data_IF_637376193945
#
_entry.id   IF_637376193945
#
_cell.length_a   1.000
_cell.length_b   1.000
_cell.length_c   1.000
_cell.angle_alpha   90.00
_cell.angle_beta   90.00
_cell.angle_gamma   90.00
#
_symmetry.space_group_name_H-M   'P 1'
#
loop_
_entity.id
_entity.type
_entity.pdbx_description
1 polymer ?
#
# COMPACT_ATOMS: atom_id res chain seq x y z
N UNK A 1 -24.99 17.39 9.53
CA UNK A 1 -25.72 15.83 9.27
C UNK A 1 -24.01 14.83 9.36
N UNK A 2 -24.36 13.67 10.09
CA UNK A 2 -23.22 12.88 9.78
C UNK A 2 -22.80 12.41 8.82
N UNK A 3 -21.40 13.15 8.92
CA UNK A 3 -20.54 11.48 7.70
C UNK A 3 -19.13 11.34 8.37
N UNK A 4 -19.07 9.87 8.41
CA UNK A 4 -17.83 9.86 9.37
C UNK A 4 -17.30 8.42 8.70
N UNK A 5 -16.03 8.36 8.24
CA UNK A 5 -15.53 6.66 7.76
C UNK A 5 -14.48 6.50 8.73
N UNK A 6 -14.04 5.62 9.13
CA UNK A 6 -13.08 4.82 9.71
C UNK A 6 -12.64 3.64 9.59
N UNK A 7 -11.62 3.70 9.12
CA UNK A 7 -10.95 2.00 8.21
C UNK A 7 -9.42 1.92 8.72
N UNK A 8 -9.30 0.58 9.00
CA UNK A 8 -7.82 -0.18 9.33
C UNK A 8 -7.19 -0.81 8.01
N UNK A 9 -6.46 -0.08 7.19
CA UNK A 9 -5.87 -1.36 6.06
C UNK A 9 -4.20 -0.79 5.75
N UNK A 10 -3.94 -1.63 4.63
CA UNK A 10 -2.09 -1.70 4.90
C UNK A 10 -2.25 -0.21 3.55
N UNK A 11 -1.18 -0.01 2.93
CA UNK A 11 -0.74 1.46 2.50
C UNK A 11 -0.16 0.38 0.96
N UNK A 12 -1.05 0.19 -0.10
CA UNK A 12 -0.67 -0.53 -1.38
C UNK A 12 1.04 0.18 -2.18
N UNK A 13 1.19 1.11 -1.85
CA UNK A 13 2.53 1.89 -2.54
C UNK A 13 2.50 3.05 -1.78
N UNK A 14 3.97 3.34 -2.01
CA UNK A 14 4.78 4.61 -0.88
C UNK A 14 4.17 6.01 -1.52
N UNK A 15 3.90 6.52 0.03
CA UNK A 15 3.08 7.90 -0.42
C UNK A 15 3.85 9.01 -0.49
N UNK A 16 3.42 9.65 -2.18
CA UNK A 16 3.88 10.29 -2.72
C UNK A 16 3.62 12.15 -2.51
N UNK A 17 4.23 12.91 -1.78
CA UNK A 17 3.67 14.48 -1.66
C UNK A 17 3.73 15.04 -2.75
N UNK A 18 2.84 15.45 -3.18
CA UNK A 18 2.29 16.72 -3.93
C UNK A 18 1.77 18.33 -2.68
N UNK A 19 2.32 19.36 -4.08
CA UNK A 19 2.07 20.28 -3.33
C UNK A 19 0.95 21.13 -4.74
N UNK A 20 -0.14 21.70 -3.96
CA UNK A 20 -1.32 22.11 -5.12
C UNK A 20 -0.26 23.59 -5.10
N UNK A 21 -0.55 24.16 -6.29
CA UNK A 21 -1.04 25.49 -6.74
C UNK A 21 -1.09 26.67 -5.70
N UNK A 22 -1.43 26.43 -4.33
CA UNK A 22 -1.93 27.10 -3.34
C UNK A 22 -0.65 26.88 -1.98
N UNK A 23 0.24 25.87 -2.70
CA UNK A 23 1.30 25.56 -1.58
C UNK A 23 0.70 24.79 -0.79
N UNK A 24 -0.19 23.97 -0.39
CA UNK A 24 -0.90 23.24 0.58
C UNK A 24 -0.33 21.93 -0.06
N UNK A 25 0.57 20.89 0.90
CA UNK A 25 0.88 19.64 0.96
C UNK A 25 -0.82 19.03 0.91
N UNK A 26 -0.50 17.28 -0.20
CA UNK A 26 -1.66 16.81 -0.24
C UNK A 26 -0.56 15.58 -0.99
N UNK A 27 -1.03 14.13 0.33
CA UNK A 27 -0.83 12.90 -0.29
C UNK A 27 -2.05 12.38 -0.34
N UNK A 28 -2.50 11.61 -1.80
CA UNK A 28 -3.27 10.51 -1.68
C UNK A 28 -2.43 9.60 -2.23
N UNK A 29 -3.40 8.57 -1.54
CA UNK A 29 -2.47 7.17 -1.65
C UNK A 29 -3.91 6.47 -1.72
N UNK A 30 -3.78 4.86 -1.75
CA UNK A 30 -4.76 3.81 -1.47
C UNK A 30 -4.74 2.70 -0.40
N UNK A 31 -5.55 3.01 0.20
CA UNK A 31 -5.71 1.57 1.13
C UNK A 31 -6.18 0.56 1.29
N UNK A 32 -5.60 -0.35 1.16
CA UNK A 32 -6.00 -2.39 1.18
C UNK A 32 -6.71 -2.44 2.70
N UNK A 33 -8.28 -2.20 2.01
CA UNK A 33 -9.07 -3.07 3.52
C UNK A 33 -9.39 -4.34 3.66
N UNK A 34 -8.96 -5.43 3.77
CA UNK A 34 -9.17 -6.98 3.95
C UNK A 34 -10.85 -6.89 4.43
N UNK A 35 -11.89 -7.62 3.77
CA UNK A 35 -13.30 -8.42 4.15
C UNK A 35 -13.03 -9.06 5.41
N UNK A 36 -13.81 -9.13 5.87
CA UNK A 36 -14.02 -9.92 7.33
C UNK A 36 -14.52 -10.85 6.86
N UNK A 37 -15.09 -11.38 6.18
CA UNK A 37 -15.44 -13.03 5.48
C UNK A 37 -14.63 -13.11 4.02
N UNK A 38 -14.27 -14.74 3.66
CA UNK A 38 -13.61 -15.06 2.92
C UNK A 38 -15.10 -15.20 1.43
N UNK A 39 -14.77 -15.25 0.12
CA UNK A 39 -15.91 -15.64 -0.74
C UNK A 39 -16.31 -16.87 -0.84
N UNK A 40 -16.61 -17.11 -2.13
CA UNK A 40 -17.34 -18.63 -1.99
C UNK A 40 -15.80 -19.38 -2.51
N UNK A 41 -14.91 -19.18 -2.65
CA UNK A 41 -13.27 -19.69 -2.92
C UNK A 41 -12.70 -20.11 -1.87
N UNK A 42 -13.02 -19.04 -1.01
CA UNK A 42 -12.52 -19.44 0.58
C UNK A 42 -10.95 -17.85 0.67
N UNK A 43 -11.07 -16.82 -0.78
CA UNK A 43 -10.15 -16.38 -0.53
C UNK A 43 -10.54 -15.04 0.06
N UNK A 44 -9.51 -14.52 0.80
CA UNK A 44 -9.94 -12.95 1.74
C UNK A 44 -9.62 -11.61 0.26
N UNK A 45 -10.69 -11.08 0.61
CA UNK A 45 -10.74 -10.25 -0.82
C UNK A 45 -10.45 -9.17 0.58
N UNK A 46 -9.82 -7.95 -0.60
CA UNK A 46 -9.31 -6.57 -0.12
C UNK A 46 -10.60 -5.53 -0.89
N UNK A 47 -10.60 -4.63 -0.28
CA UNK A 47 -11.31 -3.25 -0.68
C UNK A 47 -10.23 -2.13 -0.73
N UNK A 48 -9.95 -1.64 -2.29
CA UNK A 48 -9.03 -0.33 -2.48
C UNK A 48 -9.34 0.78 -2.59
N UNK A 49 -9.50 1.54 -0.85
CA UNK A 49 -10.15 2.86 -1.06
C UNK A 49 -9.18 3.90 -1.34
N UNK A 50 -9.22 5.00 -2.10
CA UNK A 50 -8.69 6.19 -2.34
C UNK A 50 -8.88 6.71 -0.99
N UNK A 51 -7.88 7.04 -0.28
CA UNK A 51 -7.29 8.47 0.47
C UNK A 51 -6.75 9.48 0.44
N UNK A 52 -7.36 10.71 1.02
CA UNK A 52 -6.61 11.92 0.57
C UNK A 52 -6.11 12.50 1.96
N UNK A 53 -4.78 13.20 2.45
CA UNK A 53 -4.13 13.26 3.41
C UNK A 53 -4.00 14.42 3.41
N UNK A 54 -4.17 15.89 4.12
CA UNK A 54 -3.99 17.29 3.70
C UNK A 54 -2.59 17.70 4.73
N UNK A 55 -1.67 19.29 4.81
CA UNK A 55 -1.04 19.97 5.61
C UNK A 55 -0.07 18.71 6.24
N UNK A 56 0.27 18.99 7.44
CA UNK A 56 0.69 17.94 7.99
C UNK A 56 0.70 16.31 8.39
N UNK A 57 -0.49 16.10 8.22
CA UNK A 57 -0.91 14.58 7.42
C UNK A 57 -0.16 14.17 6.64
N UNK A 58 -0.32 15.16 5.47
CA UNK A 58 0.29 14.57 3.99
C UNK A 58 1.83 14.67 4.30
N UNK A 59 2.74 15.66 5.30
CA UNK A 59 4.18 15.84 5.07
C UNK A 59 4.34 14.72 6.00
N UNK A 60 3.80 14.06 7.19
CA UNK A 60 3.74 13.26 8.08
C UNK A 60 3.85 11.57 7.69
N UNK A 61 2.86 11.13 6.26
CA UNK A 61 2.93 10.01 5.90
C UNK A 61 3.86 9.83 4.58
N UNK A 62 4.21 11.38 4.23
CA UNK A 62 5.58 11.15 2.88
C UNK A 62 6.86 10.91 3.82
N UNK A 63 6.96 11.41 4.80
CA UNK A 63 8.76 11.30 5.60
C UNK A 63 8.90 9.72 6.17
N UNK A 64 7.28 9.16 6.57
CA UNK A 64 7.37 8.13 7.67
C UNK A 64 6.40 6.84 7.15
N UNK A 65 5.79 6.58 6.28
CA UNK A 65 5.74 5.31 5.46
C UNK A 65 6.13 5.33 4.42
N UNK A 66 5.99 3.81 4.32
CA UNK A 66 6.17 3.04 2.84
C UNK A 66 5.23 2.02 2.97
N UNK A 67 5.26 1.72 1.49
CA UNK A 67 4.34 0.55 0.81
C UNK A 67 4.46 -0.40 2.18
N UNK A 68 2.94 -0.93 2.14
CA UNK A 68 2.77 -2.18 2.97
C UNK A 68 2.46 -1.74 4.31
N UNK A 69 2.82 -0.05 5.05
CA UNK A 69 2.44 0.22 6.33
C UNK A 69 1.08 -0.08 6.57
N UNK A 70 0.98 -0.16 7.50
CA UNK A 70 -0.59 -0.44 8.39
C UNK A 70 -1.14 0.97 9.08
N UNK A 71 -1.99 1.56 8.58
CA UNK A 71 -2.72 2.85 8.54
C UNK A 71 -4.39 2.50 9.42
N UNK A 72 -4.61 3.14 10.40
CA UNK A 72 -5.75 3.62 10.55
C UNK A 72 -6.25 5.20 10.45
N UNK A 73 -7.29 5.13 9.67
CA UNK A 73 -7.63 5.82 8.87
C UNK A 73 -9.43 6.59 9.89
N UNK A 74 -9.35 7.83 10.34
CA UNK A 74 -10.80 8.55 10.43
C UNK A 74 -10.56 9.93 9.15
N UNK A 75 -12.36 9.97 8.84
CA UNK A 75 -12.48 11.37 8.31
C UNK A 75 -13.81 11.10 7.27
N UNK A 76 -14.11 11.72 6.19
CA UNK A 76 -15.36 11.40 5.48
C UNK A 76 -15.61 11.15 4.09
N UNK A 77 -16.22 10.59 3.65
CA UNK A 77 -16.71 10.93 2.07
C UNK A 77 -16.89 11.96 1.82
N UNK A 78 -15.81 11.97 0.14
CA UNK A 78 -16.36 13.37 -0.56
C UNK A 78 -16.25 12.22 -1.88
N UNK A 79 -17.05 12.79 -2.64
CA UNK A 79 -17.32 12.22 -4.21
C UNK A 79 -17.26 13.52 -5.02
N UNK A 80 -16.36 13.56 -5.97
CA UNK A 80 -16.26 14.48 -6.87
C UNK A 80 -16.67 14.12 -8.38
N UNK A 81 -16.36 14.78 -8.96
CA UNK A 81 -16.24 14.62 -10.72
C UNK A 81 -15.56 15.47 -11.77
N UNK A 82 -15.09 14.56 -12.19
CA UNK A 82 -13.86 15.69 -13.30
C UNK A 82 -13.68 15.04 -14.85
N UNK A 83 -14.00 15.84 -15.77
CA UNK A 83 -14.30 15.69 -16.91
C UNK A 83 -13.09 14.85 -17.98
N UNK A 84 -13.41 13.92 -18.84
CA UNK A 84 -11.72 13.37 -19.14
C UNK A 84 -12.36 13.24 -20.98
N UNK A 85 -11.54 13.22 -21.71
CA UNK A 85 -11.67 13.18 -23.24
C UNK A 85 -13.09 11.86 -23.37
N UNK A 86 -13.39 10.99 -22.50
CA UNK A 86 -13.97 10.11 -22.74
C UNK A 86 -15.66 10.26 -21.77
N UNK A 87 -15.54 11.59 -21.57
CA UNK A 87 -17.02 11.73 -20.86
C UNK A 87 -16.40 11.96 -19.26
N UNK A 88 -17.62 12.17 -18.08
CA UNK A 88 -17.43 12.87 -16.59
C UNK A 88 -17.48 11.36 -15.91
N UNK A 89 -16.25 11.33 -14.94
CA UNK A 89 -15.47 10.49 -14.60
C UNK A 89 -15.98 10.71 -12.68
N UNK A 90 -17.02 10.27 -12.16
CA UNK A 90 -16.99 10.55 -10.41
C UNK A 90 -15.56 9.41 -9.81
N UNK A 91 -15.42 10.15 -9.00
CA UNK A 91 -14.66 10.37 -7.72
C UNK A 91 -15.58 10.13 -6.52
N UNK A 92 -14.70 8.92 -5.75
CA UNK A 92 -15.02 8.80 -4.27
C UNK A 92 -13.72 8.32 -3.42
N UNK A 93 -13.81 9.24 -2.29
CA UNK A 93 -12.38 9.41 -1.95
C UNK A 93 -12.55 9.61 -0.31
N UNK A 94 -12.03 9.32 0.45
CA UNK A 94 -11.96 9.85 2.00
C UNK A 94 -10.98 10.61 2.43
N UNK A 95 -11.44 11.92 2.42
CA UNK A 95 -10.61 13.21 3.23
C UNK A 95 -10.70 12.29 4.58
N UNK A 96 -9.05 12.33 4.78
CA UNK A 96 -8.26 11.79 6.20
C UNK A 96 -8.46 12.93 7.02
N UNK A 97 -9.15 12.85 8.27
CA UNK A 97 -8.91 14.07 9.07
C UNK A 97 -8.01 13.46 10.03
N UNK A 98 -7.89 12.62 10.66
CA UNK A 98 -6.83 11.89 11.61
C UNK A 98 -5.88 10.54 10.77
N UNK A 99 -4.79 10.56 11.13
CA UNK A 99 -4.24 9.17 10.34
C UNK A 99 -3.00 8.71 11.48
N UNK A 100 -3.08 7.25 11.76
CA UNK A 100 -2.84 6.25 12.99
C UNK A 100 -2.00 5.05 12.71
N UNK A 101 -0.60 5.33 13.09
CA UNK A 101 0.36 4.54 12.18
C UNK A 101 -0.27 3.20 13.12
N UNK A 102 -0.14 2.13 13.19
CA UNK A 102 -0.70 1.08 13.78
C UNK A 102 0.52 -0.56 13.85
N UNK A 103 2.06 0.16 13.06
CA UNK A 103 2.88 -0.58 13.59
C UNK A 103 4.04 -0.08 14.16
N UNK A 104 5.16 -0.88 14.93
CA UNK A 104 6.07 -0.37 15.48
C UNK A 104 7.51 -0.49 14.65
N UNK A 105 8.30 -0.01 14.84
CA UNK A 105 9.64 -0.10 14.42
C UNK A 105 10.12 -1.19 14.16
N UNK A 106 9.98 -1.82 15.25
CA UNK A 106 10.34 -3.07 15.01
C UNK A 106 9.61 -4.26 13.90
N UNK A 107 8.32 -4.12 13.87
CA UNK A 107 7.53 -4.95 12.87
C UNK A 107 7.86 -4.21 11.39
N UNK A 108 8.22 -3.33 11.25
CA UNK A 108 9.04 -2.69 9.87
C UNK A 108 9.81 -3.32 9.76
N UNK A 109 10.98 -3.62 10.59
CA UNK A 109 12.48 -4.13 10.23
C UNK A 109 12.29 -5.58 10.00
N UNK A 110 11.90 -6.35 10.72
CA UNK A 110 11.58 -7.75 10.21
C UNK A 110 10.51 -7.77 8.71
N UNK A 111 9.90 -7.15 8.52
CA UNK A 111 8.98 -7.08 7.15
C UNK A 111 10.20 -6.76 6.06
N UNK A 112 10.98 -5.64 6.40
CA UNK A 112 12.26 -5.48 5.26
C UNK A 112 13.22 -6.43 4.92
N UNK A 113 13.63 -7.09 6.14
CA UNK A 113 14.34 -8.38 5.94
C UNK A 113 14.27 -9.27 5.20
N UNK A 114 12.68 -9.82 5.04
CA UNK A 114 12.09 -10.82 4.10
C UNK A 114 11.89 -10.48 3.14
N UNK A 115 11.91 -9.19 2.57
CA UNK A 115 11.57 -8.81 1.48
C UNK A 115 12.96 -8.63 0.20
N UNK A 116 14.11 -8.58 1.36
CA UNK A 116 15.70 -8.31 0.88
C UNK A 116 16.31 -9.90 0.43
N UNK A 117 16.04 -10.84 0.87
CA UNK A 117 16.46 -12.18 0.97
C UNK A 117 16.04 -12.90 -0.09
N UNK A 118 15.17 -12.55 -1.21
CA UNK A 118 14.72 -13.50 -2.71
C UNK A 118 15.27 -13.01 -3.24
N UNK A 119 15.92 -12.37 -4.17
CA UNK A 119 16.59 -11.51 -5.58
C UNK A 119 17.92 -12.27 -5.64
N UNK A 120 18.84 -12.11 -4.19
CA UNK A 120 20.54 -12.92 -4.74
C UNK A 120 20.30 -14.34 -4.44
N UNK A 121 19.71 -15.54 -3.84
CA UNK A 121 19.36 -16.58 -3.89
C UNK A 121 19.03 -17.31 -4.69
N UNK A 122 18.15 -16.91 -5.78
CA UNK A 122 17.69 -17.32 -6.81
C UNK A 122 18.68 -17.79 -7.87
N UNK A 123 19.58 -17.03 -8.14
CA UNK A 123 20.42 -17.01 -9.18
C UNK A 123 21.84 -18.32 -8.75
N UNK A 124 22.34 -17.77 -7.76
CA UNK A 124 22.97 -19.06 -7.04
C UNK A 124 22.90 -20.61 -7.19
N UNK A 125 20.95 -20.67 -6.87
CA UNK A 125 20.71 -22.15 -6.58
C UNK A 125 20.47 -22.70 -8.32
N UNK A 126 19.95 -21.78 -9.42
CA UNK A 126 20.21 -21.97 -10.77
C UNK A 126 21.21 -21.71 -11.37
N UNK A 127 21.99 -21.16 -11.16
CA UNK A 127 23.56 -21.56 -11.64
C UNK A 127 24.48 -23.00 -10.74
N UNK A 128 23.90 -23.45 -9.50
CA UNK A 128 24.92 -24.77 -9.19
C UNK A 128 24.43 -25.20 -9.50
N UNK A 129 23.01 -25.51 -9.61
CA UNK A 129 21.65 -26.61 -10.65
C UNK A 129 21.94 -27.13 -11.70
N UNK A 130 22.32 -25.93 -12.44
CA UNK A 130 22.68 -26.16 -13.69
C UNK A 130 23.93 -26.33 -14.12
N UNK A 131 24.95 -26.00 -13.21
CA UNK A 131 26.53 -26.87 -13.01
C UNK A 131 26.41 -28.37 -12.59
N UNK A 132 26.02 -28.69 -11.76
CA UNK A 132 25.67 -30.29 -10.83
C UNK A 132 24.74 -31.12 -12.44
N UNK A 133 23.98 -30.31 -13.11
CA UNK A 133 23.21 -31.05 -14.33
C UNK A 133 24.68 -31.11 -15.09
N UNK A 134 25.19 -30.18 -15.54
CA UNK A 134 25.84 -30.33 -16.51
C UNK A 134 26.87 -31.69 -16.40
N UNK A 135 27.55 -31.66 -14.93
CA UNK A 135 28.97 -32.75 -14.71
C UNK A 135 27.99 -34.07 -14.72
N UNK A 136 27.80 -34.81 -15.65
CA UNK A 136 27.55 -36.08 -15.82
C UNK A 136 28.54 -36.95 -15.90
N UNK A 137 28.93 -37.36 -14.63
CA UNK A 137 29.73 -38.16 -14.30
C UNK A 137 29.38 -38.71 -12.54
N UNK A 138 28.24 -39.21 -12.58
CA UNK A 138 27.58 -40.12 -11.31
C UNK A 138 28.53 -41.03 -11.31
N UNK A 139 29.45 -41.56 -10.35
CA UNK A 139 30.05 -42.89 -9.10
C UNK A 139 28.77 -42.89 -8.62
N UNK A 140 28.55 -44.50 -8.77
CA UNK A 140 28.00 -45.28 -7.66
C UNK A 140 28.18 -45.67 -6.66
#
# INVERSE_FOLDING_TARGET
MINRVVLVGRITKDPELKMTQSNIAVVRFTLAVNRQFADQSGERQADFITCVAWRKQAETLAKYINKGALLGVEGRIQTGQYETETGTRYTTEVICDTIQFLESKTDTISRKETDEVDDDLQDDFYETSKKIASTDDLPF
#
